data_IF_044310216810
#
_entry.id   IF_044310216810
#
_cell.length_a   1.000
_cell.length_b   1.000
_cell.length_c   1.000
_cell.angle_alpha   90.00
_cell.angle_beta   90.00
_cell.angle_gamma   90.00
#
_symmetry.space_group_name_H-M   'P 1'
#
loop_
_entity.id
_entity.type
_entity.pdbx_description
1 polymer ?
#
# COMPACT_ATOMS: atom_id res chain seq x y z
N UNK A 1 -30.88 -75.96 -7.94
CA UNK A 1 -29.44 -75.61 -8.35
C UNK A 1 -30.10 -73.91 -8.14
N UNK A 2 -29.56 -73.48 -7.46
CA UNK A 2 -29.79 -72.10 -7.57
C UNK A 2 -28.70 -71.28 -7.56
N UNK A 3 -28.98 -70.15 -8.25
CA UNK A 3 -27.94 -69.32 -8.82
C UNK A 3 -28.16 -68.19 -7.42
N UNK A 4 -26.72 -67.69 -7.23
CA UNK A 4 -26.62 -66.58 -6.22
C UNK A 4 -26.39 -66.04 -7.06
N UNK A 5 -26.84 -64.39 -7.49
CA UNK A 5 -26.54 -63.68 -8.07
C UNK A 5 -26.20 -62.33 -7.39
N UNK A 6 -24.63 -62.31 -7.33
CA UNK A 6 -24.40 -61.20 -6.28
C UNK A 6 -23.92 -59.58 -6.96
N UNK A 7 -24.60 -58.82 -6.68
CA UNK A 7 -24.76 -57.52 -7.04
C UNK A 7 -23.54 -57.06 -6.27
N UNK A 8 -22.88 -57.06 -7.25
CA UNK A 8 -21.57 -55.92 -6.73
C UNK A 8 -21.68 -54.51 -7.30
N UNK A 9 -22.03 -53.61 -5.34
CA UNK A 9 -22.59 -52.33 -5.68
C UNK A 9 -21.11 -51.49 -5.58
N UNK A 10 -20.68 -50.88 -6.94
CA UNK A 10 -19.65 -50.39 -7.07
C UNK A 10 -20.32 -48.87 -6.27
N UNK A 11 -19.49 -48.53 -5.09
CA UNK A 11 -19.80 -47.28 -5.05
C UNK A 11 -19.01 -46.31 -5.48
N UNK A 12 -18.74 -46.06 -6.29
CA UNK A 12 -17.90 -44.79 -6.96
C UNK A 12 -18.11 -43.67 -6.22
N UNK A 13 -17.01 -43.43 -4.85
CA UNK A 13 -16.32 -42.05 -4.59
C UNK A 13 -16.31 -41.37 -5.06
N UNK A 14 -17.10 -40.33 -5.31
CA UNK A 14 -17.26 -39.09 -6.51
C UNK A 14 -16.28 -38.51 -5.37
N UNK A 15 -14.73 -38.35 -5.05
CA UNK A 15 -13.91 -37.41 -4.62
C UNK A 15 -14.07 -35.65 -5.06
N UNK A 16 -15.08 -35.19 -4.60
CA UNK A 16 -15.21 -33.78 -4.43
C UNK A 16 -13.74 -33.28 -4.43
N UNK A 17 -13.53 -32.94 -5.65
CA UNK A 17 -12.01 -32.33 -5.72
C UNK A 17 -12.54 -30.73 -5.38
N UNK A 18 -11.84 -30.54 -3.72
CA UNK A 18 -12.31 -29.35 -3.19
C UNK A 18 -10.95 -28.40 -3.66
N UNK A 19 -11.34 -27.36 -4.47
CA UNK A 19 -9.74 -26.42 -5.06
C UNK A 19 -9.05 -26.69 -3.48
N UNK A 20 -7.76 -26.56 -3.80
CA UNK A 20 -6.51 -26.32 -3.07
C UNK A 20 -6.37 -24.85 -2.95
N UNK A 21 -6.93 -24.79 -1.42
CA UNK A 21 -6.02 -22.95 -1.09
C UNK A 21 -4.98 -23.42 -1.31
N UNK A 22 -4.90 -21.82 -2.34
CA UNK A 22 -3.54 -21.39 -2.50
C UNK A 22 -3.09 -21.03 -1.42
N UNK A 23 -1.71 -21.72 -0.90
CA UNK A 23 -0.77 -21.40 0.07
C UNK A 23 -0.32 -20.22 -0.33
N UNK A 24 -1.20 -18.76 0.35
CA UNK A 24 -0.23 -17.64 -0.16
C UNK A 24 1.41 -17.47 0.98
N UNK A 25 2.29 -17.06 0.51
CA UNK A 25 3.62 -17.40 1.34
C UNK A 25 3.47 -16.34 2.21
N UNK A 26 3.48 -16.31 3.30
CA UNK A 26 3.51 -15.42 4.43
C UNK A 26 4.93 -15.10 4.91
N UNK A 27 5.51 -14.65 4.74
CA UNK A 27 6.99 -13.89 5.35
C UNK A 27 6.80 -13.28 6.84
N UNK A 28 7.51 -14.24 7.70
CA UNK A 28 6.97 -13.51 9.33
C UNK A 28 7.95 -12.30 9.25
N UNK A 29 6.85 -11.48 9.24
CA UNK A 29 7.46 -9.94 9.84
C UNK A 29 7.68 -9.95 11.02
N UNK A 30 8.77 -9.23 11.87
CA UNK A 30 8.90 -9.12 13.17
C UNK A 30 8.12 -7.55 13.30
N UNK A 31 7.89 -7.46 14.89
CA UNK A 31 6.91 -6.77 15.06
C UNK A 31 7.82 -5.55 15.07
N UNK A 32 6.52 -4.38 14.40
CA UNK A 32 6.89 -3.58 13.80
C UNK A 32 7.38 -2.29 14.74
N UNK A 33 7.75 -1.33 14.87
CA UNK A 33 8.21 -0.62 16.08
C UNK A 33 9.15 0.68 14.76
N UNK A 34 8.38 1.74 15.85
CA UNK A 34 8.79 3.05 15.55
C UNK A 34 9.39 4.22 15.66
N UNK A 35 10.04 4.83 15.07
CA UNK A 35 10.26 6.05 15.41
C UNK A 35 9.75 7.36 15.27
N UNK A 36 10.14 9.13 15.99
CA UNK A 36 9.83 10.02 15.14
C UNK A 36 10.92 10.28 14.16
N UNK A 37 10.68 10.81 13.14
CA UNK A 37 11.85 11.58 12.14
C UNK A 37 11.03 12.81 11.93
N UNK A 38 12.01 13.91 11.67
CA UNK A 38 11.71 15.30 11.75
C UNK A 38 12.30 15.62 10.55
N UNK A 39 11.98 15.96 9.26
CA UNK A 39 12.50 16.31 8.33
C UNK A 39 13.08 17.77 8.42
N UNK A 40 13.84 18.02 7.49
CA UNK A 40 14.18 19.65 7.39
C UNK A 40 13.29 20.73 6.29
N UNK A 41 12.50 20.01 6.13
CA UNK A 41 11.17 20.26 5.10
C UNK A 41 9.97 20.56 6.23
N UNK A 42 10.39 21.27 7.13
CA UNK A 42 8.79 21.29 8.07
C UNK A 42 7.50 20.72 8.27
N UNK A 43 7.76 19.31 8.60
CA UNK A 43 6.98 18.22 9.04
C UNK A 43 7.52 17.08 9.47
N UNK A 44 7.41 16.50 10.27
CA UNK A 44 7.80 15.25 11.23
C UNK A 44 6.48 14.31 10.83
N UNK A 45 7.31 12.68 10.75
CA UNK A 45 6.17 11.51 11.31
C UNK A 45 7.13 10.29 11.96
N UNK A 46 6.06 9.45 12.22
CA UNK A 46 6.70 8.07 12.93
C UNK A 46 6.80 7.14 11.58
N UNK A 47 8.37 6.81 11.28
CA UNK A 47 8.31 5.44 10.54
C UNK A 47 8.96 4.12 11.02
N UNK A 48 8.70 2.99 10.47
CA UNK A 48 9.56 2.19 10.56
C UNK A 48 11.10 2.20 11.13
N UNK A 49 11.32 1.50 12.02
CA UNK A 49 12.61 1.47 12.08
C UNK A 49 13.74 0.62 11.37
N UNK A 50 12.69 -0.39 10.38
CA UNK A 50 13.63 -1.40 9.46
C UNK A 50 14.08 -0.46 8.41
N UNK A 51 12.95 0.45 8.16
CA UNK A 51 12.84 1.25 7.24
C UNK A 51 14.22 2.44 7.22
N UNK A 52 14.48 3.06 6.14
CA UNK A 52 15.53 3.93 6.19
C UNK A 52 15.53 5.14 4.93
N UNK A 53 15.69 6.59 5.41
CA UNK A 53 15.37 6.90 4.86
C UNK A 53 16.69 7.59 3.51
N UNK A 54 16.13 8.32 2.51
CA UNK A 54 17.33 8.74 1.31
C UNK A 54 16.55 10.05 0.58
N UNK A 55 16.94 10.86 0.95
CA UNK A 55 16.99 12.31 0.69
C UNK A 55 17.02 12.57 -0.78
N UNK A 56 16.32 13.54 -1.30
CA UNK A 56 16.41 14.00 -2.68
C UNK A 56 16.50 15.59 -2.51
N UNK A 57 16.55 16.47 -3.72
CA UNK A 57 16.52 17.72 -3.82
C UNK A 57 15.18 17.69 -3.49
N UNK A 58 14.81 19.10 -2.85
CA UNK A 58 13.47 19.92 -3.17
C UNK A 58 12.42 19.04 -2.60
N UNK A 59 13.08 19.04 -0.71
CA UNK A 59 12.14 17.81 0.20
C UNK A 59 11.39 17.06 -0.50
N UNK A 60 11.68 16.35 -1.63
CA UNK A 60 11.44 14.47 -1.90
C UNK A 60 12.46 13.80 -1.28
N UNK A 61 11.79 12.87 -1.18
CA UNK A 61 12.62 11.43 0.08
C UNK A 61 12.16 10.23 -0.42
N UNK A 62 12.81 9.30 0.15
CA UNK A 62 12.84 8.22 -0.14
C UNK A 62 12.37 7.30 0.91
N UNK A 63 11.11 6.43 1.46
CA UNK A 63 11.11 5.34 2.34
C UNK A 63 11.46 3.93 1.88
N UNK A 64 12.69 3.98 2.23
CA UNK A 64 13.64 2.28 1.62
C UNK A 64 13.29 1.25 3.00
N UNK A 65 12.69 -0.01 1.80
CA UNK A 65 12.55 -1.09 2.72
C UNK A 65 13.70 -2.05 2.17
N UNK A 66 14.64 -2.00 2.42
CA UNK A 66 15.72 -3.28 1.99
C UNK A 66 15.71 -4.16 1.79
N UNK A 67 15.43 -4.85 3.09
CA UNK A 67 14.93 -6.53 2.97
C UNK A 67 13.09 -7.05 2.30
N UNK A 68 12.72 -6.02 1.87
CA UNK A 68 11.82 -6.05 1.03
C UNK A 68 11.22 -5.45 -0.54
N UNK A 69 12.79 -5.51 -0.55
CA UNK A 69 12.98 -5.02 -1.92
C UNK A 69 11.95 -3.83 -2.17
N UNK A 70 11.15 -2.82 -1.55
CA UNK A 70 10.24 -1.85 -1.72
C UNK A 70 10.80 -0.65 -1.28
N UNK A 71 10.37 0.34 -2.34
CA UNK A 71 10.45 1.56 -2.11
C UNK A 71 8.87 2.47 -1.95
N UNK A 72 8.70 3.54 -0.93
CA UNK A 72 7.91 4.87 -1.24
C UNK A 72 8.58 5.78 -1.86
N UNK A 73 8.04 6.47 -3.04
CA UNK A 73 8.82 8.20 -3.33
C UNK A 73 7.50 9.03 -3.04
N UNK A 74 8.48 9.64 -2.20
CA UNK A 74 7.95 11.33 -1.57
C UNK A 74 7.72 12.60 -2.12
N UNK A 75 7.30 12.64 -2.95
CA UNK A 75 7.01 13.92 -3.61
C UNK A 75 6.60 15.26 -3.17
N UNK A 76 6.99 15.81 -3.08
CA UNK A 76 6.68 17.28 -2.22
C UNK A 76 6.48 18.66 -2.97
N UNK A 77 5.10 19.17 -3.25
CA UNK A 77 4.97 20.53 -4.07
C UNK A 77 4.06 21.30 -3.14
N UNK A 78 4.66 22.61 -3.79
CA UNK A 78 4.19 24.08 -2.82
C UNK A 78 2.96 24.02 -3.33
N UNK A 79 1.96 24.27 -2.76
CA UNK A 79 0.34 24.87 -3.41
C UNK A 79 0.55 26.33 -3.12
N UNK A 80 0.30 27.10 -4.35
CA UNK A 80 0.30 28.27 -4.63
C UNK A 80 -1.04 28.67 -5.40
N UNK A 81 -2.05 28.82 -5.09
CA UNK A 81 -3.46 28.86 -5.68
C UNK A 81 -3.51 27.90 -6.31
N UNK A 82 -3.00 26.75 -7.03
CA UNK A 82 -3.18 25.82 -7.75
C UNK A 82 -3.99 24.19 -7.32
N UNK A 83 -4.20 24.47 -5.81
CA UNK A 83 -4.60 23.09 -5.68
C UNK A 83 -5.92 22.01 -6.17
N UNK A 84 -6.38 22.91 -7.08
CA UNK A 84 -7.62 22.00 -7.86
C UNK A 84 -6.37 21.34 -9.32
N UNK A 85 -5.40 21.72 -9.16
CA UNK A 85 -4.64 21.63 -10.55
C UNK A 85 -3.66 20.10 -10.10
N UNK A 86 -3.42 20.30 -8.72
CA UNK A 86 -2.20 19.38 -8.12
C UNK A 86 -3.13 18.18 -7.96
N UNK A 87 -4.85 18.13 -7.25
CA UNK A 87 -5.63 17.13 -7.13
C UNK A 87 -6.27 16.25 -8.43
N UNK A 88 -5.90 17.06 -9.50
CA UNK A 88 -6.68 16.45 -10.83
C UNK A 88 -5.25 16.07 -11.41
N UNK A 89 -3.80 16.33 -11.54
CA UNK A 89 -2.76 15.08 -11.80
C UNK A 89 -2.65 14.56 -10.54
N UNK A 90 -3.00 14.40 -9.57
CA UNK A 90 -2.75 12.92 -8.84
C UNK A 90 -3.87 12.07 -8.74
N UNK A 91 -5.18 12.31 -9.44
CA UNK A 91 -6.25 11.28 -10.11
C UNK A 91 -5.93 10.91 -11.54
N UNK A 92 -5.62 11.62 -12.06
CA UNK A 92 -5.01 10.91 -13.85
C UNK A 92 -4.05 9.88 -13.56
N UNK A 93 -2.91 10.22 -12.43
CA UNK A 93 -2.30 9.19 -12.15
C UNK A 93 -3.05 7.80 -11.55
N UNK A 94 -4.10 8.10 -10.23
CA UNK A 94 -4.79 6.88 -9.82
C UNK A 94 -5.16 6.23 -10.96
N UNK A 95 -6.04 6.98 -12.12
CA UNK A 95 -6.78 6.58 -13.29
C UNK A 95 -5.90 5.34 -14.07
N UNK A 96 -4.80 6.08 -14.54
CA UNK A 96 -3.88 5.69 -15.30
C UNK A 96 -3.00 4.10 -14.82
N UNK A 97 -2.82 4.53 -13.14
CA UNK A 97 -2.37 3.42 -12.84
C UNK A 97 -3.40 1.95 -12.45
N UNK A 98 -4.55 2.21 -11.98
CA UNK A 98 -5.63 1.62 -12.02
C UNK A 98 -6.06 0.74 -13.14
N UNK A 99 -5.61 1.18 -14.81
CA UNK A 99 -5.94 0.46 -15.95
C UNK A 99 -6.23 -1.29 -15.79
N UNK A 100 -5.00 -1.59 -14.77
CA UNK A 100 -5.26 -3.33 -14.71
C UNK A 100 -5.53 -4.08 -13.53
N UNK A 101 -6.40 -3.20 -12.78
CA UNK A 101 -6.72 -3.71 -10.99
C UNK A 101 -8.17 -3.96 -11.02
N UNK A 102 -8.63 -4.76 -10.27
CA UNK A 102 -10.07 -5.85 -10.04
C UNK A 102 -10.42 -4.18 -9.35
N UNK A 103 -10.04 -3.91 -8.09
CA UNK A 103 -10.50 -2.96 -7.07
C UNK A 103 -9.35 -1.52 -7.09
N UNK A 104 -10.12 -1.07 -6.96
CA UNK A 104 -9.14 0.94 -5.63
C UNK A 104 -10.00 0.37 -4.51
N UNK A 105 -9.62 0.41 -3.54
CA UNK A 105 -9.82 0.83 -2.22
C UNK A 105 -9.66 2.20 -1.38
N UNK A 106 -10.43 3.05 -1.33
CA UNK A 106 -10.29 4.14 -0.85
C UNK A 106 -10.14 4.33 0.77
N UNK A 107 -9.19 5.04 1.53
CA UNK A 107 -9.35 5.41 2.50
C UNK A 107 -8.96 6.69 3.02
N UNK A 108 -9.59 7.60 3.65
CA UNK A 108 -9.56 8.95 4.26
C UNK A 108 -9.39 9.23 5.69
N UNK A 109 -8.03 10.42 5.96
CA UNK A 109 -7.83 10.39 7.27
C UNK A 109 -8.37 12.14 7.34
N UNK A 110 -8.48 12.60 8.42
CA UNK A 110 -8.70 14.11 8.73
C UNK A 110 -8.90 14.42 9.88
N UNK A 111 -7.55 15.27 10.59
CA UNK A 111 -7.41 16.11 11.40
C UNK A 111 -7.24 17.29 11.38
N UNK A 112 -8.50 18.36 11.71
CA UNK A 112 -8.62 19.56 11.80
C UNK A 112 -8.25 20.50 12.70
N UNK A 113 -7.20 19.84 13.67
CA UNK A 113 -6.14 20.43 14.42
C UNK A 113 -5.36 20.52 14.17
N UNK A 114 -4.85 19.48 13.42
CA UNK A 114 -3.46 19.65 12.72
C UNK A 114 -3.12 20.02 11.59
N UNK A 115 -4.52 19.91 10.90
CA UNK A 115 -4.17 20.36 9.71
C UNK A 115 -4.18 19.08 8.30
N UNK A 116 -3.76 18.21 8.83
CA UNK A 116 -3.46 17.20 8.09
C UNK A 116 -4.93 16.11 7.55
N UNK A 117 -4.83 16.57 5.83
CA UNK A 117 -5.90 15.95 5.35
C UNK A 117 -5.20 14.75 4.23
N UNK A 118 -5.37 14.06 3.87
CA UNK A 118 -4.98 12.24 3.56
C UNK A 118 -6.12 11.71 2.72
N UNK A 119 -5.51 10.69 1.79
CA UNK A 119 -6.36 9.69 1.01
C UNK A 119 -4.93 9.19 0.54
N UNK A 120 -6.01 7.83 0.78
CA UNK A 120 -5.11 6.71 0.73
C UNK A 120 -6.02 6.01 -0.40
N UNK A 121 -4.77 5.22 -1.68
CA UNK A 121 -5.49 4.57 -2.84
C UNK A 121 -4.61 3.34 -2.80
N UNK A 122 -5.71 1.84 -2.15
CA UNK A 122 -4.68 0.49 -2.34
C UNK A 122 -5.62 -0.04 -3.95
N UNK A 123 -4.29 -0.94 -4.81
CA UNK A 123 -5.28 -1.43 -5.92
C UNK A 123 -5.42 -2.59 -5.32
N UNK A 124 -5.81 -3.23 -5.33
CA UNK A 124 -6.08 -4.66 -5.83
C UNK A 124 -6.12 -5.43 -7.30
N UNK A 125 -5.37 -6.10 -7.16
CA UNK A 125 -4.42 -6.74 -8.69
C UNK A 125 -3.01 -6.05 -8.81
N UNK A 126 -2.66 -6.32 -10.03
CA UNK A 126 -1.30 -6.31 -10.89
C UNK A 126 -1.45 -5.06 -11.20
N UNK A 127 -0.90 -3.99 -10.55
CA UNK A 127 -0.38 -2.67 -10.68
C UNK A 127 0.94 -2.05 -10.52
N UNK A 128 1.03 -1.03 -11.33
CA UNK A 128 2.41 -0.69 -11.21
C UNK A 128 3.35 -0.19 -10.10
N UNK A 129 2.10 0.25 -9.26
CA UNK A 129 2.37 0.84 -7.92
C UNK A 129 0.80 0.12 -7.05
N UNK A 130 1.21 -0.20 -5.69
CA UNK A 130 -0.25 -1.20 -5.10
C UNK A 130 -0.43 -0.03 -3.86
N UNK A 131 0.13 1.12 -3.84
CA UNK A 131 -0.37 2.03 -3.18
C UNK A 131 0.34 3.60 -3.13
N UNK A 132 -1.35 4.45 -3.56
CA UNK A 132 -0.72 5.79 -3.64
C UNK A 132 -1.68 6.36 -2.46
N UNK A 133 -1.00 7.43 -2.22
CA UNK A 133 -1.34 8.43 -1.06
C UNK A 133 -0.79 9.68 -1.37
N UNK A 134 -1.59 11.18 -0.83
CA UNK A 134 -1.15 12.44 -0.60
C UNK A 134 -1.56 12.60 1.08
N UNK A 135 -0.48 13.46 2.01
CA UNK A 135 -0.85 14.25 2.85
C UNK A 135 -0.91 15.71 2.92
N UNK A 136 -2.17 17.07 2.62
CA UNK A 136 -1.79 18.07 2.63
C UNK A 136 -2.52 18.51 3.95
N UNK A 137 -2.36 20.37 3.87
CA UNK A 137 -2.64 21.09 4.49
C UNK A 137 -3.86 21.69 4.36
N UNK A 138 -4.24 21.66 2.73
CA UNK A 138 -5.09 22.04 1.72
C UNK A 138 -5.27 23.73 1.36
N UNK A 139 -3.61 24.43 1.93
CA UNK A 139 -3.05 25.38 1.80
C UNK A 139 -2.26 25.79 1.05
N UNK A 140 -0.91 25.40 1.44
CA UNK A 140 0.50 25.71 1.14
C UNK A 140 1.13 24.62 0.67
N UNK A 141 0.92 23.16 1.29
CA UNK A 141 1.46 21.74 1.17
C UNK A 141 0.78 21.01 0.81
N UNK A 142 1.18 20.07 -0.34
CA UNK A 142 0.91 18.63 -0.39
C UNK A 142 2.50 17.80 -1.02
N UNK A 143 2.02 16.87 0.08
CA UNK A 143 3.01 15.76 0.03
C UNK A 143 2.70 14.71 -0.73
N UNK A 144 2.99 13.90 -1.88
CA UNK A 144 2.36 12.84 -2.58
C UNK A 144 3.32 11.36 -2.22
N UNK A 145 2.82 10.69 -1.91
CA UNK A 145 3.25 8.66 -1.63
C UNK A 145 2.99 7.91 -2.60
N UNK A 146 3.99 7.22 -3.25
CA UNK A 146 3.83 5.97 -4.00
C UNK A 146 4.41 5.00 -3.87
N UNK A 147 4.09 3.47 -3.22
CA UNK A 147 4.79 2.57 -3.15
C UNK A 147 5.10 1.74 -4.50
N UNK A 148 6.53 1.26 -4.76
CA UNK A 148 6.93 0.22 -5.28
C UNK A 148 7.69 -0.75 -5.08
N UNK A 149 7.80 -1.88 -5.63
CA UNK A 149 9.12 -2.81 -5.39
C UNK A 149 9.41 -3.18 -6.78
N UNK A 150 10.76 -3.45 -6.27
CA UNK A 150 11.69 -3.92 -7.30
C UNK A 150 11.63 -5.20 -7.47
N UNK A 151 10.64 -5.68 -8.14
CA UNK A 151 10.16 -6.95 -8.90
C UNK A 151 9.35 -7.28 -10.09
N UNK A 152 9.19 -7.85 -10.53
CA UNK A 152 7.64 -7.50 -11.61
C UNK A 152 6.38 -8.03 -10.49
N UNK A 153 5.49 -7.28 -11.44
CA UNK A 153 4.22 -7.39 -10.62
C UNK A 153 3.61 -8.08 -10.47
N UNK A 154 3.59 -9.28 -9.44
CA UNK A 154 2.34 -10.46 -8.68
C UNK A 154 1.96 -9.84 -7.71
N UNK A 155 0.74 -9.58 -7.90
CA UNK A 155 -0.22 -8.78 -6.60
C UNK A 155 -0.28 -10.01 -5.39
N UNK A 156 -0.27 -11.28 -6.00
CA UNK A 156 -0.73 -12.41 -4.86
C UNK A 156 0.56 -13.10 -3.75
N UNK A 157 1.59 -12.98 -5.12
CA UNK A 157 2.75 -13.52 -4.26
C UNK A 157 3.41 -11.86 -3.05
N UNK A 158 2.81 -10.32 -3.53
CA UNK A 158 3.40 -8.96 -2.74
C UNK A 158 2.45 -8.79 -2.08
N UNK A 159 0.63 -9.34 -1.77
CA UNK A 159 0.05 -9.29 -0.88
C UNK A 159 0.38 -9.29 0.57
N UNK A 160 1.34 -9.91 1.12
CA UNK A 160 1.74 -9.66 2.54
C UNK A 160 2.48 -8.35 2.39
N UNK A 161 3.08 -8.22 1.53
CA UNK A 161 4.16 -7.02 2.13
C UNK A 161 3.34 -6.56 1.41
N UNK A 162 2.69 -5.97 0.71
CA UNK A 162 1.76 -4.86 0.15
C UNK A 162 0.90 -4.28 1.75
N UNK A 163 0.36 -5.27 2.05
CA UNK A 163 -0.17 -5.17 3.51
C UNK A 163 1.08 -4.92 4.92
N UNK A 164 1.93 -5.02 4.68
CA UNK A 164 3.00 -4.75 5.91
C UNK A 164 3.06 -3.07 5.66
N UNK A 165 3.73 -3.02 4.71
CA UNK A 165 3.93 -1.52 4.36
C UNK A 165 2.69 -0.37 4.25
N UNK A 166 1.58 -0.84 3.90
CA UNK A 166 0.26 -0.07 3.93
C UNK A 166 0.18 -0.11 5.40
N UNK A 167 0.14 -0.98 6.61
CA UNK A 167 -0.40 -0.31 7.98
C UNK A 167 1.03 0.54 8.37
N UNK A 168 2.18 0.65 7.83
CA UNK A 168 3.19 1.42 8.24
C UNK A 168 3.10 2.74 7.78
N UNK A 169 2.66 2.95 6.41
CA UNK A 169 2.04 4.29 5.85
C UNK A 169 0.82 4.60 6.41
N UNK A 170 -0.32 4.09 7.47
CA UNK A 170 -1.24 4.63 8.05
C UNK A 170 -0.65 4.93 9.39
N UNK A 171 0.32 4.08 9.65
CA UNK A 171 0.84 4.60 11.22
C UNK A 171 1.41 6.21 11.05
N UNK A 172 2.36 6.30 9.96
CA UNK A 172 3.06 7.44 9.26
C UNK A 172 2.00 8.77 9.46
N UNK A 173 0.86 8.77 8.91
CA UNK A 173 -0.33 9.65 8.62
C UNK A 173 -0.64 9.84 9.84
N UNK A 174 -1.30 9.25 10.62
CA UNK A 174 -1.84 8.83 11.65
C UNK A 174 -0.95 9.90 12.87
N UNK A 175 0.64 9.88 12.79
CA UNK A 175 1.73 10.63 13.28
C UNK A 175 1.92 11.94 12.86
N UNK A 176 1.61 12.12 11.62
CA UNK A 176 1.81 13.15 10.60
C UNK A 176 1.77 14.31 11.34
N UNK A 177 2.76 15.73 11.56
CA UNK A 177 2.67 16.80 11.70
C UNK A 177 3.38 17.98 10.96
N UNK A 178 2.55 18.99 10.55
CA UNK A 178 3.50 20.01 9.95
C UNK A 178 4.33 20.69 10.40
N UNK A 179 5.29 21.13 10.64
CA UNK A 179 6.44 22.01 11.74
C UNK A 179 6.32 23.17 11.25
N UNK A 180 5.80 23.59 12.03
CA UNK A 180 5.53 25.43 11.76
C UNK A 180 7.10 26.21 11.83
#
# INVERSE_FOLDING_TARGET
MRIFWIFLVLFSCDSSITPKQSAFFAPEFGVSSYNSFTTQCNYSFSKNKIARIEYLDNCNFNIVYDNLNAKIFFSSININNNFPDIIKVFDERIIENSANVTEVKVSEYTDDQILVYSRMFNYVGNAPSNLHFYLTDSTSNFLAGSLFFNTEPNYDSLLPYINYIRADVRKLIENFEWNK
#
